data_IF_222694903637
#
_entry.id   IF_222694903637
#
_cell.length_a   1.000
_cell.length_b   1.000
_cell.length_c   1.000
_cell.angle_alpha   90.00
_cell.angle_beta   90.00
_cell.angle_gamma   90.00
#
_symmetry.space_group_name_H-M   'P 1'
#
loop_
_entity.id
_entity.type
_entity.pdbx_description
1 polymer ?
#
# COMPACT_ATOMS: atom_id res chain seq x y z
N UNK A 1 36.87 20.24 -27.37
CA UNK A 1 36.67 21.36 -26.33
C UNK A 1 35.31 21.64 -26.19
N UNK A 2 34.72 21.91 -25.02
CA UNK A 2 35.20 21.95 -23.68
C UNK A 2 33.80 20.89 -22.95
N UNK A 3 34.09 19.73 -22.00
CA UNK A 3 33.23 19.31 -21.29
C UNK A 3 32.99 20.34 -20.13
N UNK A 4 31.93 20.98 -19.82
CA UNK A 4 31.37 21.75 -18.76
C UNK A 4 31.16 20.60 -17.31
N UNK A 5 31.74 20.10 -16.29
CA UNK A 5 31.68 19.78 -15.21
C UNK A 5 30.93 20.39 -14.49
N UNK A 6 29.81 20.06 -13.86
CA UNK A 6 29.23 20.27 -12.56
C UNK A 6 30.03 19.98 -11.34
N UNK A 7 29.97 20.63 -10.15
CA UNK A 7 31.03 20.45 -9.02
C UNK A 7 29.95 19.58 -7.99
N UNK A 8 30.98 18.13 -7.72
CA UNK A 8 30.26 17.49 -6.72
C UNK A 8 29.94 18.45 -5.39
N UNK A 9 28.87 18.33 -5.16
CA UNK A 9 28.64 19.19 -3.09
C UNK A 9 28.59 17.65 -2.77
N UNK A 10 30.26 17.52 -2.10
CA UNK A 10 30.27 16.72 -0.56
C UNK A 10 29.61 17.19 0.44
N UNK A 11 28.64 16.88 1.00
CA UNK A 11 28.04 17.30 2.19
C UNK A 11 28.71 16.26 3.44
N UNK A 12 30.04 17.03 3.98
CA UNK A 12 30.79 16.27 5.08
C UNK A 12 30.29 17.59 6.40
N UNK A 13 29.49 16.80 7.30
CA UNK A 13 29.80 17.30 8.63
C UNK A 13 29.15 18.54 9.36
N UNK A 14 27.98 17.53 10.11
CA UNK A 14 27.08 18.61 11.46
C UNK A 14 26.62 17.61 11.67
N UNK A 15 27.33 16.56 13.13
CA UNK A 15 26.94 15.39 13.64
C UNK A 15 27.16 16.27 15.22
N UNK A 16 25.76 16.90 15.78
CA UNK A 16 25.57 16.67 17.31
C UNK A 16 24.48 16.86 17.66
N UNK A 17 23.85 17.00 18.85
CA UNK A 17 24.00 15.85 20.29
C UNK A 17 22.49 15.78 20.16
N UNK A 18 22.53 13.89 20.80
CA UNK A 18 21.61 13.69 21.89
C UNK A 18 21.51 12.05 21.31
N UNK A 19 22.12 11.67 22.31
CA UNK A 19 22.47 10.39 22.23
C UNK A 19 21.99 10.22 23.82
N UNK A 20 20.86 8.95 24.33
CA UNK A 20 20.50 8.67 25.78
C UNK A 20 21.81 8.05 26.21
N UNK A 21 22.22 8.09 27.74
CA UNK A 21 23.36 7.23 28.21
C UNK A 21 23.38 5.53 28.49
N UNK A 22 24.65 5.07 28.13
CA UNK A 22 25.00 4.08 28.26
C UNK A 22 24.36 3.13 29.07
N UNK A 23 23.38 2.44 28.84
CA UNK A 23 23.42 1.18 29.42
C UNK A 23 24.37 0.18 29.68
N UNK A 24 25.22 -0.05 30.80
CA UNK A 24 25.88 -1.23 31.03
C UNK A 24 25.82 -2.58 30.65
N UNK A 25 27.25 -2.60 30.13
CA UNK A 25 27.94 -3.98 29.87
C UNK A 25 27.46 -5.34 30.61
N UNK A 26 26.19 -5.46 31.07
CA UNK A 26 24.99 -6.38 31.73
C UNK A 26 24.49 -7.32 31.22
N UNK A 27 24.18 -7.27 29.53
CA UNK A 27 23.11 -8.02 28.74
C UNK A 27 23.99 -8.95 28.01
N UNK A 28 25.62 -9.26 28.25
CA UNK A 28 26.38 -9.69 26.99
C UNK A 28 26.22 -11.82 27.67
N UNK A 29 25.42 -11.87 28.73
CA UNK A 29 25.51 -13.50 29.16
C UNK A 29 23.76 -13.50 29.87
N UNK A 30 23.00 -13.33 29.18
CA UNK A 30 21.93 -14.39 29.11
C UNK A 30 21.42 -15.17 28.34
N UNK A 31 21.41 -16.66 28.77
CA UNK A 31 21.27 -17.71 28.13
C UNK A 31 20.24 -17.53 27.02
N UNK A 32 20.20 -17.55 25.94
CA UNK A 32 19.78 -17.54 24.72
C UNK A 32 18.71 -18.90 24.98
N UNK A 33 17.69 -18.72 25.10
CA UNK A 33 16.58 -19.28 25.40
C UNK A 33 16.38 -20.01 24.31
N UNK A 34 16.36 -21.42 23.72
CA UNK A 34 16.02 -21.55 22.19
C UNK A 34 15.03 -21.11 21.90
N UNK A 35 14.74 -20.54 20.61
CA UNK A 35 13.67 -20.31 19.83
C UNK A 35 12.98 -21.43 19.53
N UNK A 36 11.32 -21.95 20.48
CA UNK A 36 11.13 -22.80 19.70
C UNK A 36 10.61 -22.79 18.39
N UNK A 37 10.66 -23.28 17.82
CA UNK A 37 10.43 -23.68 15.81
C UNK A 37 8.62 -23.44 16.28
N UNK A 38 8.38 -22.18 15.63
CA UNK A 38 7.05 -21.69 15.12
C UNK A 38 6.82 -22.32 13.99
N UNK A 39 7.54 -23.16 13.15
CA UNK A 39 7.58 -23.90 12.35
C UNK A 39 6.25 -24.34 11.77
N UNK A 40 5.57 -24.96 12.72
CA UNK A 40 4.19 -26.06 12.45
C UNK A 40 2.98 -24.73 12.24
N UNK A 41 3.50 -23.82 13.26
CA UNK A 41 2.12 -22.38 12.48
C UNK A 41 2.22 -22.10 11.53
N UNK A 42 3.58 -21.93 10.56
CA UNK A 42 3.73 -21.52 9.42
C UNK A 42 3.49 -22.61 8.20
N UNK A 43 3.50 -23.75 8.79
CA UNK A 43 3.46 -24.98 8.32
C UNK A 43 1.65 -25.22 7.69
N UNK A 44 1.06 -24.83 9.28
CA UNK A 44 0.22 -25.54 9.00
C UNK A 44 -0.90 -24.08 8.11
N UNK A 45 -0.87 -23.09 8.35
CA UNK A 45 -1.29 -21.97 7.36
C UNK A 45 -0.92 -22.21 6.27
N UNK A 46 -0.33 -23.30 5.26
CA UNK A 46 -0.02 -23.72 4.12
C UNK A 46 -0.90 -24.55 2.95
N UNK A 47 -1.96 -24.77 3.71
CA UNK A 47 -2.80 -26.18 3.51
C UNK A 47 -3.42 -25.82 2.54
N UNK A 48 -3.95 -24.13 2.14
CA UNK A 48 -5.13 -24.15 1.38
C UNK A 48 -4.52 -22.97 0.65
N UNK A 49 -4.42 -22.66 -0.75
CA UNK A 49 -4.00 -21.23 -1.36
C UNK A 49 -5.28 -20.14 -1.27
N UNK A 50 -4.67 -18.83 -0.46
CA UNK A 50 -5.05 -18.34 0.53
C UNK A 50 -6.42 -17.37 -1.07
N UNK A 51 -7.83 -16.69 -0.86
CA UNK A 51 -8.43 -15.98 -1.84
C UNK A 51 -8.25 -14.56 -1.59
N UNK A 52 -8.20 -14.06 -2.44
CA UNK A 52 -7.73 -12.68 -2.77
C UNK A 52 -9.50 -11.93 -3.78
N UNK A 53 -10.19 -11.19 -2.94
CA UNK A 53 -11.03 -10.78 -3.59
C UNK A 53 -10.42 -9.62 -4.38
N UNK A 54 -10.70 -9.05 -5.70
CA UNK A 54 -9.70 -7.55 -6.16
C UNK A 54 -11.28 -6.71 -6.70
N UNK A 55 -12.26 -5.80 -6.44
CA UNK A 55 -12.90 -5.26 -6.04
C UNK A 55 -12.93 -4.07 -6.98
N UNK A 56 -11.36 -3.22 -7.73
CA UNK A 56 -11.25 -2.14 -8.33
C UNK A 56 -10.17 -3.11 -9.38
N UNK A 57 -10.34 -2.17 -10.78
CA UNK A 57 -9.36 -2.59 -11.60
C UNK A 57 -7.70 -2.27 -10.93
N UNK A 58 -6.79 -3.22 -11.08
CA UNK A 58 -5.51 -3.09 -10.64
C UNK A 58 -4.81 -3.45 -12.09
N UNK A 59 -3.65 -3.31 -12.43
CA UNK A 59 -2.62 -3.30 -12.99
C UNK A 59 -2.31 -4.85 -13.61
N UNK A 60 -2.17 -4.88 -14.56
CA UNK A 60 -1.97 -6.07 -15.26
C UNK A 60 -0.96 -6.91 -14.55
N UNK A 61 0.46 -6.25 -14.69
CA UNK A 61 1.71 -6.50 -13.46
C UNK A 61 0.90 -7.03 -12.19
N UNK A 62 0.21 -6.40 -11.66
CA UNK A 62 0.30 -7.00 -10.02
C UNK A 62 -0.83 -7.28 -9.94
N UNK A 63 -1.77 -8.46 -10.88
CA UNK A 63 -2.52 -9.17 -10.78
C UNK A 63 -1.65 -10.43 -11.18
N UNK A 64 -0.68 -10.10 -11.96
CA UNK A 64 0.09 -11.07 -11.75
C UNK A 64 0.99 -12.05 -10.51
N UNK A 65 1.20 -10.71 -10.19
CA UNK A 65 1.86 -11.32 -9.01
C UNK A 65 0.87 -11.72 -7.86
N UNK A 66 -0.05 -11.15 -8.02
CA UNK A 66 -1.27 -11.63 -6.88
C UNK A 66 -1.28 -13.03 -7.27
N UNK A 67 -1.53 -14.09 -8.67
CA UNK A 67 -1.91 -14.78 -8.94
C UNK A 67 -0.63 -16.44 -8.93
N UNK A 68 0.51 -15.56 -8.62
CA UNK A 68 1.39 -16.92 -8.26
C UNK A 68 1.30 -17.68 -7.05
N UNK A 69 0.70 -16.41 -5.37
CA UNK A 69 0.43 -16.88 -4.21
C UNK A 69 -0.81 -17.16 -3.93
N UNK A 70 -1.58 -16.63 -4.42
CA UNK A 70 -3.27 -16.81 -4.27
C UNK A 70 -4.53 -17.56 -5.59
N UNK A 71 -5.23 -17.67 -4.70
CA UNK A 71 -6.13 -17.59 -6.04
C UNK A 71 -7.13 -15.92 -6.26
N UNK A 72 -6.87 -15.24 -7.43
CA UNK A 72 -7.38 -14.46 -7.26
C UNK A 72 -8.67 -13.75 -8.32
N UNK A 73 -9.96 -13.50 -6.97
CA UNK A 73 -11.40 -13.26 -7.62
C UNK A 73 -11.19 -11.49 -8.01
N UNK A 74 -11.45 -11.20 -9.17
CA UNK A 74 -11.91 -10.27 -9.82
C UNK A 74 -13.00 -9.95 -9.99
N UNK A 75 -13.66 -8.95 -9.52
CA UNK A 75 -15.51 -8.83 -9.19
C UNK A 75 -15.26 -7.31 -9.08
N UNK A 76 -15.52 -6.66 -10.20
CA UNK A 76 -15.84 -5.11 -10.08
C UNK A 76 -17.28 -4.45 -10.07
N UNK A 77 -17.10 -3.38 -9.35
CA UNK A 77 -18.67 -2.90 -9.29
C UNK A 77 -19.79 -3.56 -8.28
N UNK A 78 -19.04 -3.97 -7.27
CA UNK A 78 -20.47 -4.84 -6.05
C UNK A 78 -21.05 -4.22 -5.64
N UNK A 79 -22.48 -4.36 -5.20
CA UNK A 79 -22.95 -3.86 -4.13
C UNK A 79 -22.50 -3.70 -2.77
N UNK A 80 -22.47 -3.38 -1.95
CA UNK A 80 -22.60 -3.10 -0.47
C UNK A 80 -23.43 -4.64 -0.22
N UNK A 81 -23.88 -5.20 -0.31
CA UNK A 81 -24.34 -6.44 -0.09
C UNK A 81 -24.06 -7.76 -0.75
N UNK A 82 -23.18 -7.46 -2.21
CA UNK A 82 -22.85 -8.69 -2.74
C UNK A 82 -21.93 -8.49 -2.61
N UNK A 83 -20.45 -7.54 -1.71
CA UNK A 83 -19.21 -7.61 -1.09
C UNK A 83 -18.92 -7.88 0.08
N UNK A 84 -20.11 -8.15 0.94
CA UNK A 84 -20.63 -8.49 2.59
C UNK A 84 -20.83 -9.97 1.69
N UNK A 85 -21.51 -10.43 0.99
CA UNK A 85 -21.54 -12.00 0.59
C UNK A 85 -20.33 -12.97 -0.01
N UNK A 86 -19.66 -12.20 -1.03
CA UNK A 86 -18.40 -12.44 -1.07
C UNK A 86 -17.57 -12.06 -0.64
N UNK A 87 -17.07 -11.48 0.52
CA UNK A 87 -16.07 -11.03 1.66
C UNK A 87 -15.94 -12.76 2.83
N UNK A 88 -17.32 -13.06 3.11
CA UNK A 88 -17.49 -14.17 3.63
C UNK A 88 -16.21 -15.59 3.49
N UNK A 89 -16.03 -15.65 1.93
CA UNK A 89 -15.02 -16.70 1.39
C UNK A 89 -14.02 -16.02 1.67
N UNK A 90 -13.51 -14.70 1.92
CA UNK A 90 -11.95 -14.37 1.24
C UNK A 90 -10.81 -14.35 2.10
N UNK A 91 -9.79 -14.47 2.28
CA UNK A 91 -8.93 -14.37 3.03
C UNK A 91 -8.21 -12.79 2.62
N UNK A 92 -8.16 -12.13 1.81
CA UNK A 92 -7.65 -10.78 1.61
C UNK A 92 -9.14 -10.36 0.55
N UNK A 93 -8.37 -8.85 0.91
CA UNK A 93 -9.22 -7.59 -0.04
C UNK A 93 -8.52 -6.93 -0.18
N UNK A 94 -8.46 -7.08 -1.53
CA UNK A 94 -8.05 -5.44 -2.76
C UNK A 94 -9.06 -4.38 -2.84
N UNK A 95 -8.70 -3.12 -2.39
CA UNK A 95 -9.78 -2.15 -2.75
C UNK A 95 -8.59 -0.79 -3.06
N UNK A 96 -9.42 0.01 -3.89
CA UNK A 96 -9.06 1.33 -4.16
C UNK A 96 -9.70 2.33 -3.29
N UNK A 97 -10.15 3.23 -4.46
CA UNK A 97 -10.94 4.56 -4.30
C UNK A 97 -12.37 4.56 -3.98
N UNK A 98 -13.15 3.63 -4.93
CA UNK A 98 -14.31 3.23 -5.06
C UNK A 98 -15.26 1.92 -4.30
N UNK A 99 -14.32 1.59 -3.88
CA UNK A 99 -15.08 0.48 -2.63
C UNK A 99 -14.83 0.65 -1.43
N UNK A 100 -16.02 1.62 -0.69
CA UNK A 100 -15.90 1.18 0.71
C UNK A 100 -15.57 0.42 1.57
N UNK A 101 -15.41 -0.15 2.35
CA UNK A 101 -14.93 -1.00 3.40
C UNK A 101 -15.48 -0.66 5.01
N UNK A 102 -16.57 -0.75 4.91
CA UNK A 102 -17.41 -0.09 5.95
C UNK A 102 -17.55 -1.76 7.04
N UNK A 103 -17.64 -1.29 8.35
CA UNK A 103 -17.86 -1.83 9.65
C UNK A 103 -19.20 -3.37 9.34
N UNK A 104 -19.95 -3.23 8.15
CA UNK A 104 -20.39 -4.28 7.78
C UNK A 104 -19.78 -5.40 7.12
N UNK A 105 -19.04 -5.03 6.41
CA UNK A 105 -17.58 -6.01 5.40
C UNK A 105 -17.15 -6.73 6.25
N UNK A 106 -16.29 -6.32 7.80
CA UNK A 106 -16.03 -7.22 8.63
C UNK A 106 -16.49 -7.64 9.10
N UNK A 107 -17.89 -7.53 9.88
CA UNK A 107 -18.48 -8.12 10.51
C UNK A 107 -18.77 -9.35 9.72
N UNK A 108 -19.35 -9.28 8.54
CA UNK A 108 -19.58 -10.00 7.27
C UNK A 108 -18.61 -11.17 6.65
N UNK A 109 -17.31 -10.51 7.39
CA UNK A 109 -16.15 -11.80 7.22
C UNK A 109 -15.98 -13.06 7.78
N UNK A 110 -16.73 -12.38 9.17
CA UNK A 110 -16.80 -14.04 9.89
C UNK A 110 -15.38 -14.11 10.68
N UNK A 111 -14.40 -13.19 10.71
CA UNK A 111 -13.42 -13.37 11.03
C UNK A 111 -12.32 -14.16 9.95
N UNK A 112 -12.46 -14.08 8.73
CA UNK A 112 -11.76 -14.97 7.68
C UNK A 112 -11.02 -13.70 7.07
N UNK A 113 -11.50 -12.58 6.89
CA UNK A 113 -10.68 -11.26 6.30
C UNK A 113 -9.41 -11.10 7.08
N UNK A 114 -8.31 -11.36 6.65
CA UNK A 114 -6.90 -10.89 7.22
C UNK A 114 -6.33 -9.83 7.42
N UNK A 115 -6.57 -9.57 5.57
CA UNK A 115 -5.76 -7.89 5.65
C UNK A 115 -6.73 -7.51 4.03
N UNK A 116 -6.61 -6.25 4.82
CA UNK A 116 -7.09 -5.26 3.58
C UNK A 116 -6.00 -4.18 2.69
N UNK A 117 -5.55 -4.68 1.59
CA UNK A 117 -4.72 -3.59 0.87
C UNK A 117 -5.46 -2.73 0.32
N UNK A 118 -5.48 -1.59 0.37
CA UNK A 118 -5.54 -0.25 -0.55
C UNK A 118 -4.48 0.07 -1.71
N UNK A 119 -4.92 -0.10 -3.01
CA UNK A 119 -3.77 0.12 -3.89
C UNK A 119 -3.89 1.98 -4.06
N UNK A 120 -3.46 2.79 -3.16
CA UNK A 120 -3.33 4.28 -3.01
C UNK A 120 -2.59 4.89 -2.10
N UNK A 121 -2.48 5.65 -1.67
CA UNK A 121 -2.05 6.45 -0.66
C UNK A 121 -3.22 6.86 0.43
N UNK A 122 -4.23 7.11 0.49
CA UNK A 122 -5.15 7.47 1.92
C UNK A 122 -5.67 5.90 2.10
N UNK A 123 -6.48 6.62 3.06
CA UNK A 123 -7.09 5.32 3.80
C UNK A 123 -8.18 5.52 4.20
N UNK A 124 -8.88 6.59 3.71
CA UNK A 124 -10.11 7.34 4.11
C UNK A 124 -11.49 6.21 4.09
N UNK A 125 -11.16 5.66 3.25
CA UNK A 125 -12.22 4.42 2.39
C UNK A 125 -12.98 3.27 3.28
N UNK A 126 -11.66 3.08 4.32
CA UNK A 126 -11.37 1.88 5.27
C UNK A 126 -11.78 2.30 6.92
N UNK A 127 -12.64 0.98 7.57
CA UNK A 127 -13.11 2.12 8.79
C UNK A 127 -11.65 0.94 9.37
N UNK A 128 -11.00 1.73 9.93
CA UNK A 128 -9.74 1.46 10.41
C UNK A 128 -10.30 0.82 12.04
N UNK A 129 -10.48 1.34 12.84
CA UNK A 129 -11.44 1.16 14.64
C UNK A 129 -12.20 -0.29 13.87
N UNK A 130 -12.62 -0.94 13.48
CA UNK A 130 -13.15 -2.07 12.53
C UNK A 130 -12.50 -3.01 12.32
N UNK A 131 -11.86 -2.31 11.88
CA UNK A 131 -10.68 -3.63 11.06
C UNK A 131 -9.63 -4.21 12.40
N UNK A 132 -9.82 -3.19 12.87
CA UNK A 132 -8.71 -3.57 14.04
C UNK A 132 -9.10 -4.69 15.22
N UNK A 133 -10.52 -3.73 15.66
CA UNK A 133 -11.66 -4.63 16.50
C UNK A 133 -11.62 -6.04 15.96
N UNK A 134 -11.81 -6.46 14.32
CA UNK A 134 -11.53 -8.10 13.56
C UNK A 134 -10.10 -8.83 13.84
N UNK A 135 -9.38 -7.74 13.93
CA UNK A 135 -7.78 -8.43 13.99
C UNK A 135 -7.46 -8.36 12.09
N UNK A 136 -7.84 -7.85 11.36
CA UNK A 136 -7.89 -7.05 10.30
C UNK A 136 -6.87 -5.88 9.91
N UNK A 137 -5.61 -6.97 9.01
CA UNK A 137 -4.20 -5.84 8.91
C UNK A 137 -4.70 -4.71 7.70
N UNK A 138 -4.54 -3.24 7.35
CA UNK A 138 -4.73 -1.99 6.17
C UNK A 138 -3.42 -2.00 5.92
N UNK A 139 -3.34 -2.35 5.01
CA UNK A 139 -2.04 -1.52 4.57
C UNK A 139 -2.34 -1.15 3.15
N UNK A 140 -1.36 0.21 2.98
CA UNK A 140 -2.05 0.89 1.82
C UNK A 140 -0.51 1.22 1.02
N UNK A 141 -0.47 2.26 -0.27
CA UNK A 141 1.02 2.17 -0.63
C UNK A 141 1.15 3.83 -1.00
N UNK A 142 2.14 4.17 -0.23
CA UNK A 142 1.84 5.86 0.48
C UNK A 142 3.25 6.50 -0.08
N UNK A 143 4.10 5.76 -1.28
CA UNK A 143 4.50 6.51 -2.18
C UNK A 143 4.72 6.36 -3.25
N UNK A 144 3.21 5.76 -3.81
CA UNK A 144 3.00 5.27 -5.51
C UNK A 144 2.70 6.42 -6.27
N UNK A 145 2.38 7.49 -5.99
CA UNK A 145 2.28 8.51 -6.66
C UNK A 145 2.77 9.42 -6.51
N UNK A 146 3.99 9.43 -5.75
CA UNK A 146 5.37 10.71 -5.08
C UNK A 146 5.48 11.57 -6.73
N UNK A 147 5.91 10.67 -7.72
CA UNK A 147 7.35 10.73 -8.71
C UNK A 147 5.79 11.47 -9.38
N UNK A 148 4.74 10.96 -10.18
CA UNK A 148 4.04 11.66 -11.00
C UNK A 148 2.97 12.33 -10.20
N UNK A 149 2.83 12.71 -9.06
CA UNK A 149 2.48 14.09 -8.76
C UNK A 149 3.61 15.26 -8.63
N UNK A 150 4.56 14.98 -9.04
CA UNK A 150 5.81 15.84 -9.06
C UNK A 150 5.74 16.41 -10.43
N UNK A 151 5.42 15.49 -11.26
CA UNK A 151 5.77 15.58 -12.78
C UNK A 151 4.50 16.13 -13.13
N UNK A 152 3.77 15.98 -12.49
CA UNK A 152 1.57 16.66 -12.88
C UNK A 152 1.99 18.38 -12.36
N UNK A 153 2.47 18.32 -11.03
CA UNK A 153 3.01 19.57 -10.64
C UNK A 153 3.96 20.57 -11.53
N UNK A 154 5.04 20.24 -11.77
CA UNK A 154 5.98 20.89 -13.02
C UNK A 154 4.98 20.73 -14.23
N UNK A 155 4.48 20.13 -14.47
CA UNK A 155 3.91 19.84 -15.94
C UNK A 155 2.18 21.29 -15.93
N UNK A 156 1.70 21.26 -14.46
CA UNK A 156 1.00 22.50 -14.56
C UNK A 156 1.54 23.91 -14.37
N UNK A 157 2.66 23.96 -13.55
CA UNK A 157 3.56 25.05 -13.60
C UNK A 157 4.01 25.76 -14.96
N UNK A 158 4.11 24.66 -16.14
CA UNK A 158 4.64 25.39 -17.15
C UNK A 158 3.38 25.63 -18.14
N UNK A 159 2.66 24.81 -17.58
CA UNK A 159 1.06 25.06 -18.99
C UNK A 159 0.86 26.49 -18.34
N UNK A 160 1.11 27.17 -17.01
CA UNK A 160 0.32 28.23 -16.76
C UNK A 160 1.16 29.09 -16.82
N UNK A 161 2.62 29.17 -16.91
CA UNK A 161 3.19 30.36 -17.67
C UNK A 161 3.42 30.76 -18.95
N UNK A 162 2.63 29.72 -19.53
CA UNK A 162 2.81 29.61 -20.61
C UNK A 162 1.39 29.67 -21.60
N UNK A 163 0.52 29.63 -20.95
CA UNK A 163 -0.85 29.63 -21.51
C UNK A 163 -1.20 29.05 -22.38
N UNK A 164 -1.01 27.31 -22.26
CA UNK A 164 -0.48 26.37 -23.07
C UNK A 164 -1.59 25.95 -23.06
N UNK A 165 -2.99 25.19 -22.16
CA UNK A 165 -4.13 25.15 -22.43
C UNK A 165 -4.87 26.54 -23.44
N UNK A 166 -5.06 27.89 -23.48
CA UNK A 166 -5.81 28.34 -24.41
C UNK A 166 -5.03 28.49 -25.47
N UNK A 167 -3.80 28.72 -25.51
CA UNK A 167 -2.93 28.79 -26.86
C UNK A 167 -3.49 27.37 -27.67
N UNK A 168 -3.32 25.98 -27.30
CA UNK A 168 -3.69 24.80 -27.62
C UNK A 168 -5.51 25.16 -27.89
N UNK A 169 -6.07 25.70 -27.55
CA UNK A 169 -7.61 26.00 -27.68
C UNK A 169 -7.85 26.88 -28.83
N UNK A 170 -6.79 27.80 -28.75
CA UNK A 170 -7.22 28.92 -30.01
C UNK A 170 -6.67 28.25 -31.08
N UNK A 171 -5.74 27.31 -31.49
CA UNK A 171 -5.18 27.01 -32.87
C UNK A 171 -6.24 26.16 -33.33
N UNK A 172 -6.50 25.83 -32.36
CA UNK A 172 -7.65 24.23 -32.14
C UNK A 172 -9.39 25.41 -33.18
N UNK A 173 -9.72 26.05 -32.73
CA UNK A 173 -10.84 26.76 -33.47
C UNK A 173 -10.79 27.65 -34.35
N UNK A 174 -9.33 28.15 -34.96
CA UNK A 174 -9.17 28.13 -36.10
C UNK A 174 -8.97 30.18 -35.78
#
# INVERSE_FOLDING_TARGET
>A
MAATSWPSLTFTGCLNKHAPPSVSSRIKNLPLRPAKSNSLIIKAFFHARPTILVTEKLGEPGLQLLKRFANVDCSYNLSPEELCTKISLCDALIVRSGTTVSREVFESSGGRLKVVGRAGVGIDNVDLSAATEHGCLVVNAPNSNTIAAAEHGMALLMAMARNIPQANASIKQG
#
